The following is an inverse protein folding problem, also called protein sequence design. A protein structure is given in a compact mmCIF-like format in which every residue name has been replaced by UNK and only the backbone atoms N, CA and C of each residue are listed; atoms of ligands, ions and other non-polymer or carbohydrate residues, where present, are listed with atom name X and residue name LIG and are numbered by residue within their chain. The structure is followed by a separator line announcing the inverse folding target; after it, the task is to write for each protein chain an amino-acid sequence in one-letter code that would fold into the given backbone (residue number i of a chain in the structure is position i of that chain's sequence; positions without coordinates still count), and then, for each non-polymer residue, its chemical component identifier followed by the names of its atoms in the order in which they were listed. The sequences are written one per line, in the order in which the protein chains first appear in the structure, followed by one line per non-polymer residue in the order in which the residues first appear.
data_IF_759830895622
#
_entry.id   IF_759830895622
#
_cell.length_a   1.000
_cell.length_b   1.000
_cell.length_c   1.000
_cell.angle_alpha   90.00
_cell.angle_beta   90.00
_cell.angle_gamma   90.00
#
_symmetry.space_group_name_H-M   'P 1'
#
loop_
_entity.id
_entity.type
_entity.pdbx_description
1 polymer ?
#
# COMPACT_ATOMS: atom_id res chain seq x y z
N UNK A 1 24.29 -17.51 -38.02
CA UNK A 1 23.25 -18.01 -37.19
C UNK A 1 24.62 -19.19 -36.30
N UNK A 2 25.07 -18.57 -35.02
CA UNK A 2 25.97 -19.39 -34.33
C UNK A 2 25.28 -20.46 -33.52
N UNK A 3 25.74 -21.47 -33.36
CA UNK A 3 25.34 -22.75 -32.37
C UNK A 3 26.54 -23.58 -32.21
N UNK A 4 27.25 -23.68 -30.79
CA UNK A 4 28.10 -24.33 -30.02
C UNK A 4 29.28 -23.84 -29.86
N UNK A 5 28.97 -23.18 -28.29
CA UNK A 5 30.74 -23.62 -27.85
C UNK A 5 30.21 -24.06 -26.40
N UNK A 6 30.63 -25.06 -26.22
CA UNK A 6 29.86 -25.93 -24.75
C UNK A 6 30.72 -25.99 -23.82
N UNK A 7 30.78 -24.87 -22.09
CA UNK A 7 31.87 -24.88 -21.53
C UNK A 7 31.93 -25.54 -20.45
N UNK A 8 33.81 -25.76 -20.63
CA UNK A 8 34.12 -26.52 -19.51
C UNK A 8 34.42 -25.33 -18.86
N UNK A 9 35.21 -26.17 -17.15
CA UNK A 9 36.00 -25.72 -16.45
C UNK A 9 35.52 -25.60 -14.82
N UNK A 10 35.84 -27.12 -13.97
CA UNK A 10 36.95 -26.67 -13.07
C UNK A 10 35.46 -25.86 -11.41
N UNK A 11 36.39 -26.94 -10.54
CA UNK A 11 36.19 -26.93 -9.00
C UNK A 11 35.58 -26.34 -7.85
N UNK A 12 35.66 -27.62 -6.52
CA UNK A 12 35.51 -27.81 -5.44
C UNK A 12 35.97 -29.29 -5.55
N UNK A 13 36.78 -29.96 -4.84
CA UNK A 13 37.67 -29.14 -4.14
C UNK A 13 37.05 -30.55 -2.53
N UNK A 14 37.99 -31.70 -3.09
CA UNK A 14 38.05 -32.72 -2.41
C UNK A 14 39.20 -32.11 -1.25
N UNK A 15 38.72 -32.81 -0.22
CA UNK A 15 39.40 -32.84 1.15
C UNK A 15 39.80 -34.61 1.97
N UNK A 16 40.92 -35.12 1.55
CA UNK A 16 40.67 -36.57 2.50
C UNK A 16 41.15 -36.09 3.49
N UNK A 17 40.26 -37.48 4.49
CA UNK A 17 40.37 -38.45 5.50
C UNK A 17 41.93 -38.19 6.38
N UNK A 18 41.94 -38.64 7.80
CA UNK A 18 42.54 -39.61 8.25
C UNK A 18 42.84 -38.93 10.17
N UNK A 19 42.44 -39.45 11.20
CA UNK A 19 42.02 -40.51 11.83
C UNK A 19 41.86 -40.81 13.03
N UNK A 20 41.10 -41.66 13.67
CA UNK A 20 41.69 -42.37 15.43
C UNK A 20 40.31 -42.88 15.22
N UNK A 21 40.38 -44.17 16.22
CA UNK A 21 39.95 -45.21 16.34
C UNK A 21 40.58 -44.94 18.20
N UNK A 22 39.04 -44.91 19.04
CA UNK A 22 39.72 -46.02 20.12
C UNK A 22 38.98 -45.24 21.46
N UNK A 23 38.02 -45.18 22.13
CA UNK A 23 37.82 -44.07 23.43
C UNK A 23 36.22 -44.78 24.27
N UNK A 24 35.98 -45.48 25.21
CA UNK A 24 34.93 -45.74 26.19
C UNK A 24 33.96 -44.84 26.74
N UNK A 25 32.56 -44.93 27.04
CA UNK A 25 31.51 -44.06 26.87
C UNK A 25 31.38 -43.23 28.66
N UNK A 26 31.36 -42.03 28.27
CA UNK A 26 31.84 -41.23 29.50
C UNK A 26 30.85 -39.58 29.56
N UNK A 27 29.64 -39.54 30.08
CA UNK A 27 28.96 -38.61 30.82
C UNK A 27 28.92 -37.32 29.81
N UNK A 28 27.40 -36.72 29.73
CA UNK A 28 26.65 -35.62 29.63
C UNK A 28 27.69 -34.15 29.43
N UNK A 29 26.85 -33.86 28.62
CA UNK A 29 26.48 -32.38 27.33
C UNK A 29 25.79 -31.81 26.60
N UNK A 30 25.29 -30.51 27.58
CA UNK A 30 24.04 -30.11 26.78
C UNK A 30 24.52 -29.69 25.34
N UNK A 31 23.44 -29.88 24.83
CA UNK A 31 23.35 -29.15 23.71
C UNK A 31 21.81 -29.31 23.03
N UNK A 32 20.83 -29.32 23.31
CA UNK A 32 19.37 -29.44 22.69
C UNK A 32 19.19 -28.22 21.68
N UNK A 33 19.82 -28.50 20.58
CA UNK A 33 19.89 -27.71 19.23
C UNK A 33 18.16 -27.95 18.91
N UNK A 34 17.16 -27.79 19.85
CA UNK A 34 15.91 -27.29 19.66
C UNK A 34 15.84 -26.34 18.55
N UNK A 35 15.90 -25.73 17.27
CA UNK A 35 15.97 -24.91 16.49
C UNK A 35 14.05 -24.71 16.78
N UNK A 36 13.95 -23.63 17.42
CA UNK A 36 12.52 -22.71 17.46
C UNK A 36 11.75 -22.62 16.16
N UNK A 37 10.32 -23.25 15.70
CA UNK A 37 9.90 -22.94 15.04
C UNK A 37 9.99 -21.79 14.88
N UNK A 38 10.01 -21.20 13.44
CA UNK A 38 9.95 -19.51 12.83
C UNK A 38 8.88 -19.76 13.03
N UNK A 39 7.95 -18.61 14.31
CA UNK A 39 6.63 -18.03 13.96
C UNK A 39 7.05 -17.34 12.80
N UNK A 40 6.21 -18.38 11.95
CA UNK A 40 6.09 -17.53 10.08
C UNK A 40 4.38 -17.15 11.30
N UNK A 41 4.82 -15.91 12.14
CA UNK A 41 3.19 -15.12 11.68
C UNK A 41 2.71 -14.65 10.58
N UNK A 42 1.30 -15.65 10.40
CA UNK A 42 0.88 -15.57 9.13
C UNK A 42 0.29 -13.97 8.78
N UNK A 43 1.57 -12.67 8.20
CA UNK A 43 0.96 -11.92 8.04
C UNK A 43 -0.24 -12.46 7.22
N UNK A 44 -1.79 -11.74 6.88
CA UNK A 44 -2.15 -11.70 5.63
C UNK A 44 -1.49 -11.32 4.51
N UNK A 45 -0.74 -12.19 3.89
CA UNK A 45 0.17 -11.72 2.55
C UNK A 45 -1.21 -10.93 1.85
N UNK A 46 -1.10 -9.87 1.91
CA UNK A 46 -1.97 -9.29 1.19
C UNK A 46 -1.51 -8.95 0.00
N UNK A 47 -2.39 -9.34 -1.11
CA UNK A 47 -1.60 -9.18 -2.84
C UNK A 47 -1.55 -7.58 -3.05
N UNK A 48 -0.76 -7.07 -3.82
CA UNK A 48 -0.71 -5.85 -4.19
C UNK A 48 -2.05 -5.29 -4.84
N UNK A 49 -2.67 -6.23 -5.61
CA UNK A 49 -3.63 -5.93 -5.88
C UNK A 49 -4.89 -6.01 -4.89
N UNK A 50 -5.08 -6.38 -3.83
CA UNK A 50 -5.36 -6.23 -2.90
C UNK A 50 -6.03 -4.49 -2.34
N UNK A 51 -4.43 -4.44 -1.99
CA UNK A 51 -3.99 -3.37 -1.18
C UNK A 51 -3.98 -2.16 -2.50
N UNK A 52 -4.09 -2.32 -3.53
CA UNK A 52 -4.44 -1.18 -4.19
C UNK A 52 -6.10 -0.84 -4.50
N UNK A 53 -7.02 -2.41 -4.43
CA UNK A 53 -8.41 -1.68 -4.66
C UNK A 53 -8.52 -0.86 -2.68
N UNK A 54 -8.02 -1.60 -1.71
CA UNK A 54 -7.94 -0.42 -0.28
C UNK A 54 -7.88 0.47 -0.76
N UNK A 55 -7.00 1.02 -1.06
CA UNK A 55 -6.77 2.33 -0.85
C UNK A 55 -7.54 3.30 -1.98
N UNK A 56 -8.16 2.82 -3.08
CA UNK A 56 -9.32 3.17 -3.97
C UNK A 56 -10.64 3.32 -3.06
N UNK A 57 -10.82 2.24 -2.41
CA UNK A 57 -11.95 1.98 -1.37
C UNK A 57 -11.73 3.17 -0.81
N UNK A 58 -10.64 3.28 0.01
CA UNK A 58 -10.42 4.26 1.01
C UNK A 58 -10.85 5.83 0.76
N UNK A 59 -10.26 5.78 -0.51
CA UNK A 59 -10.83 7.04 -0.99
C UNK A 59 -12.14 7.46 -1.56
N UNK A 60 -12.69 6.33 -2.39
CA UNK A 60 -13.89 6.35 -2.48
C UNK A 60 -15.14 6.30 -1.44
N UNK A 61 -14.82 6.08 0.08
CA UNK A 61 -15.62 6.27 0.94
C UNK A 61 -15.27 7.42 1.82
N UNK A 62 -14.30 8.27 1.63
CA UNK A 62 -13.65 9.83 1.49
C UNK A 62 -15.10 10.51 1.03
N UNK A 63 -14.95 10.45 -0.18
CA UNK A 63 -16.09 11.01 -1.43
C UNK A 63 -17.24 10.78 -0.72
N UNK A 64 -17.52 9.82 -0.52
CA UNK A 64 -18.96 9.43 -0.33
C UNK A 64 -19.79 10.20 0.71
N UNK A 65 -18.71 10.49 2.15
CA UNK A 65 -19.12 10.51 3.46
C UNK A 65 -19.00 12.40 3.32
N UNK A 66 -18.01 12.78 2.20
CA UNK A 66 -17.93 14.25 1.47
C UNK A 66 -19.19 14.95 1.12
N UNK A 67 -19.52 13.73 -0.02
CA UNK A 67 -21.09 14.39 -0.69
C UNK A 67 -22.18 14.10 0.61
N UNK A 68 -22.24 13.15 1.66
CA UNK A 68 -22.96 13.66 2.99
C UNK A 68 -22.70 14.59 3.76
N UNK A 69 -21.66 15.14 3.83
CA UNK A 69 -21.35 16.19 4.53
C UNK A 69 -21.74 17.54 3.95
N UNK A 70 -21.60 17.51 2.66
CA UNK A 70 -22.53 18.59 1.83
C UNK A 70 -23.88 18.97 1.22
N UNK A 71 -24.22 17.43 1.85
CA UNK A 71 -25.55 17.14 0.91
C UNK A 71 -26.80 18.66 2.14
N UNK A 72 -27.70 19.07 0.99
CA UNK A 72 -28.20 20.25 1.48
C UNK A 72 -27.56 21.69 1.50
N UNK A 73 -26.54 21.74 1.38
CA UNK A 73 -25.76 22.67 0.63
C UNK A 73 -25.23 23.69 1.71
N UNK A 74 -24.83 23.28 3.15
CA UNK A 74 -24.34 24.31 4.26
C UNK A 74 -23.64 25.41 3.89
N UNK A 75 -23.84 26.16 4.97
CA UNK A 75 -22.54 27.63 4.27
C UNK A 75 -21.14 27.17 4.69
N UNK A 76 -20.14 27.82 3.86
CA UNK A 76 -19.16 27.18 4.09
C UNK A 76 -18.18 26.98 5.34
N UNK A 77 -18.55 27.86 6.33
CA UNK A 77 -18.26 28.35 7.73
C UNK A 77 -18.47 26.59 8.13
N UNK A 78 -20.10 26.40 8.03
CA UNK A 78 -20.01 25.25 8.92
C UNK A 78 -19.49 23.73 8.13
N UNK A 79 -19.32 23.84 6.78
CA UNK A 79 -18.88 22.81 5.88
C UNK A 79 -17.57 22.18 5.97
N UNK A 80 -16.85 23.80 6.37
CA UNK A 80 -15.25 23.35 6.16
C UNK A 80 -14.41 22.71 7.22
N UNK A 81 -14.47 23.03 8.65
CA UNK A 81 -14.15 22.41 9.86
C UNK A 81 -14.53 20.55 9.20
N UNK A 82 -15.98 20.26 8.98
CA UNK A 82 -15.77 19.26 8.66
C UNK A 82 -15.41 18.06 7.80
N UNK A 83 -15.35 18.77 6.87
CA UNK A 83 -14.76 18.42 5.69
C UNK A 83 -13.09 18.40 5.94
N UNK A 84 -12.62 19.44 6.34
CA UNK A 84 -11.07 19.05 7.07
C UNK A 84 -11.06 17.84 7.99
N UNK A 85 -12.00 17.87 9.19
CA UNK A 85 -11.64 17.04 9.66
C UNK A 85 -11.96 15.42 9.06
N UNK A 86 -12.47 15.19 8.51
CA UNK A 86 -12.85 14.27 7.44
C UNK A 86 -11.38 14.22 6.53
N UNK A 87 -11.21 14.85 6.26
CA UNK A 87 -9.69 14.45 5.35
C UNK A 87 -8.93 14.10 5.84
N UNK A 88 -8.49 14.97 7.21
CA UNK A 88 -7.53 14.31 8.12
C UNK A 88 -7.08 12.89 8.89
N UNK A 89 -9.00 11.98 9.20
CA UNK A 89 -9.13 11.17 9.52
C UNK A 89 -8.78 10.04 8.29
N UNK A 90 -8.81 10.31 6.76
CA UNK A 90 -8.69 9.94 5.89
C UNK A 90 -7.38 10.00 5.83
N UNK A 91 -6.27 10.93 5.67
CA UNK A 91 -5.23 10.66 5.35
C UNK A 91 -4.33 9.90 6.67
N UNK A 92 -4.74 9.72 7.91
CA UNK A 92 -4.14 8.56 8.56
C UNK A 92 -4.24 7.55 8.09
N UNK A 93 -5.73 6.67 7.56
CA UNK A 93 -5.85 5.37 6.96
C UNK A 93 -5.43 5.50 5.50
N UNK A 94 -4.83 6.46 5.00
CA UNK A 94 -3.73 6.81 3.65
C UNK A 94 -2.51 6.33 3.83
N UNK A 95 -2.15 7.28 4.94
CA UNK A 95 -0.56 6.60 5.44
C UNK A 95 -0.33 5.28 5.98
N UNK A 96 -1.18 4.64 6.49
CA UNK A 96 -1.27 3.74 6.80
C UNK A 96 -1.09 2.16 6.00
N UNK A 97 -2.31 2.93 4.53
CA UNK A 97 -2.05 1.88 3.76
C UNK A 97 -0.51 2.32 3.14
N UNK A 98 -0.54 3.59 3.02
CA UNK A 98 0.94 3.73 2.40
C UNK A 98 2.39 2.94 2.85
N UNK A 99 2.45 2.65 4.52
CA UNK A 99 3.41 1.57 4.85
C UNK A 99 3.06 0.48 4.62
N UNK A 100 1.91 -0.04 4.43
CA UNK A 100 1.94 -1.95 3.79
C UNK A 100 2.31 -1.29 1.90
N UNK A 101 2.03 -0.68 1.56
CA UNK A 101 2.59 -0.28 -0.24
C UNK A 101 4.42 -0.13 -0.07
N UNK A 102 4.79 0.88 0.73
CA UNK A 102 6.29 0.52 0.85
C UNK A 102 6.95 -0.89 1.42
N UNK A 103 6.41 -1.79 2.32
CA UNK A 103 6.41 -2.38 2.72
C UNK A 103 6.70 -3.73 1.73
N UNK A 104 5.35 -3.77 0.64
CA UNK A 104 5.49 -4.49 -0.46
C UNK A 104 6.79 -4.02 -1.15
N UNK A 105 7.22 -2.64 -2.01
CA UNK A 105 8.29 -2.49 -2.33
C UNK A 105 9.70 -3.51 -1.68
N UNK A 106 10.09 -3.48 -0.48
CA UNK A 106 11.00 -4.11 0.09
C UNK A 106 10.86 -5.43 0.24
N UNK A 107 9.54 -6.33 0.15
CA UNK A 107 9.39 -7.67 0.86
C UNK A 107 8.96 -8.27 -0.96
N UNK A 108 8.36 -7.93 -1.68
CA UNK A 108 8.05 -8.41 -2.54
C UNK A 108 7.75 -7.68 -4.41
N UNK A 109 8.59 -7.53 -4.77
CA UNK A 109 8.86 -6.71 -5.86
C UNK A 109 7.84 -6.75 -6.95
N UNK A 110 7.18 -8.45 -6.99
CA UNK A 110 6.41 -8.64 -8.05
C UNK A 110 4.67 -8.04 -7.22
N UNK A 111 4.59 -8.46 -6.16
CA UNK A 111 3.37 -7.91 -5.66
C UNK A 111 3.04 -6.05 -5.66
N UNK A 112 4.57 -5.54 -5.40
CA UNK A 112 4.13 -4.03 -5.56
C UNK A 112 4.08 -3.49 -7.20
N UNK A 113 4.79 -4.36 -7.75
CA UNK A 113 4.42 -4.15 -9.75
C UNK A 113 2.74 -4.01 -9.65
N UNK A 114 2.10 -5.14 -8.88
CA UNK A 114 1.32 -5.51 -9.53
C UNK A 114 -0.12 -4.81 -8.61
N UNK A 115 0.61 -3.68 -7.58
CA UNK A 115 -0.50 -3.09 -6.86
C UNK A 115 -0.45 -1.57 -7.81
N UNK A 116 0.53 -1.22 -8.41
CA UNK A 116 1.09 -0.18 -8.96
C UNK A 116 0.64 -0.19 -10.72
N UNK A 117 0.66 -1.22 -11.13
CA UNK A 117 -0.76 -1.35 -12.30
C UNK A 117 -1.99 -1.45 -11.82
N UNK A 118 -2.37 -1.89 -11.36
CA UNK A 118 -3.88 -1.95 -10.90
C UNK A 118 -4.06 -0.16 -10.54
N UNK A 119 -3.67 0.15 -10.13
CA UNK A 119 -3.45 1.80 -9.20
C UNK A 119 -3.45 2.36 -10.99
N UNK A 120 -2.41 2.41 -11.70
CA UNK A 120 -2.39 3.23 -13.05
C UNK A 120 -3.56 3.30 -13.75
N UNK A 121 -3.80 1.90 -14.29
CA UNK A 121 -5.70 1.34 -14.79
C UNK A 121 -6.48 1.78 -14.00
N UNK A 122 -6.68 1.91 -12.66
CA UNK A 122 -8.16 2.33 -12.14
C UNK A 122 -8.26 3.74 -11.22
N UNK A 123 -6.70 4.43 -10.69
CA UNK A 123 -7.54 5.85 -10.33
C UNK A 123 -7.83 6.71 -11.17
N UNK A 124 -7.87 6.96 -12.36
CA UNK A 124 -8.63 8.16 -13.31
C UNK A 124 -9.89 7.59 -13.44
N UNK A 125 -10.66 6.43 -13.34
CA UNK A 125 -11.56 6.59 -13.04
C UNK A 125 -12.79 6.49 -11.97
N UNK A 126 -11.85 6.43 -10.56
CA UNK A 126 -12.25 6.80 -9.49
C UNK A 126 -12.14 8.32 -8.76
N UNK A 127 -10.77 8.97 -9.77
CA UNK A 127 -11.09 10.42 -9.71
C UNK A 127 -12.82 11.19 -10.44
N UNK A 128 -12.69 10.63 -11.24
CA UNK A 128 -13.77 10.84 -12.48
C UNK A 128 -15.36 10.52 -11.90
N UNK A 129 -15.41 9.52 -10.89
CA UNK A 129 -16.26 8.78 -9.66
C UNK A 129 -16.63 10.38 -8.85
N UNK A 130 -15.63 10.70 -8.71
CA UNK A 130 -15.55 11.68 -7.34
C UNK A 130 -15.87 12.94 -8.12
N UNK A 131 -15.58 13.70 -9.52
CA UNK A 131 -16.13 14.52 -9.99
C UNK A 131 -17.55 14.28 -10.50
N UNK A 132 -17.95 13.23 -10.35
CA UNK A 132 -19.63 12.56 -10.76
C UNK A 132 -20.43 13.35 -9.45
N UNK A 133 -20.02 12.55 -8.57
CA UNK A 133 -20.56 12.58 -6.79
C UNK A 133 -20.40 13.54 -6.36
N UNK A 134 -19.06 14.74 -6.70
CA UNK A 134 -19.61 16.04 -5.59
C UNK A 134 -19.57 17.43 -6.78
N UNK A 135 -20.30 16.89 -7.86
CA UNK A 135 -20.47 17.96 -8.93
C UNK A 135 -21.36 18.94 -8.90
N UNK A 136 -22.87 18.45 -7.83
CA UNK A 136 -24.00 19.25 -7.20
C UNK A 136 -23.18 20.37 -6.18
N UNK A 137 -22.54 19.99 -5.10
CA UNK A 137 -22.03 20.65 -4.52
C UNK A 137 -21.75 21.52 -4.97
N UNK A 138 -20.12 21.22 -5.64
CA UNK A 138 -19.06 21.86 -6.42
C UNK A 138 -19.81 23.34 -7.33
N UNK A 139 -20.52 22.78 -8.03
CA UNK A 139 -21.34 23.75 -8.78
C UNK A 139 -22.30 25.62 -8.00
N UNK A 140 -22.75 24.68 -6.77
CA UNK A 140 -23.52 25.20 -6.20
C UNK A 140 -22.27 26.41 -6.05
N UNK A 141 -20.81 26.25 -4.83
CA UNK A 141 -19.95 26.78 -4.23
C UNK A 141 -19.49 27.80 -5.16
N UNK A 142 -19.01 26.81 -6.41
CA UNK A 142 -18.91 27.80 -7.69
C UNK A 142 -19.59 28.74 -8.22
N UNK A 143 -20.44 28.28 -8.25
CA UNK A 143 -21.26 29.59 -9.41
C UNK A 143 -22.17 30.31 -8.75
N UNK A 144 -22.67 29.83 -7.61
CA UNK A 144 -23.99 30.79 -6.65
C UNK A 144 -23.62 31.54 -5.74
N UNK A 145 -22.24 30.53 -4.69
CA UNK A 145 -21.82 31.26 -3.73
C UNK A 145 -20.34 32.02 -3.89
N UNK A 146 -19.42 31.50 -4.67
CA UNK A 146 -18.35 32.44 -5.65
C UNK A 146 -17.24 31.55 -5.15
N UNK A 147 -17.32 30.93 -3.86
CA UNK A 147 -16.38 30.28 -2.93
C UNK A 147 -15.50 29.26 -3.26
N UNK A 148 -14.44 29.90 -3.95
CA UNK A 148 -13.23 28.77 -4.15
C UNK A 148 -12.31 28.23 -3.45
N UNK A 149 -12.60 28.54 -2.30
CA UNK A 149 -12.07 27.50 -1.38
C UNK A 149 -12.03 26.26 -0.81
N UNK A 150 -13.66 26.33 -1.15
CA UNK A 150 -15.26 25.43 -0.95
C UNK A 150 -14.61 24.29 -2.09
N UNK A 151 -14.72 25.19 -3.53
CA UNK A 151 -14.39 24.32 -4.53
C UNK A 151 -13.11 23.44 -4.43
N UNK A 152 -12.08 23.98 -4.33
CA UNK A 152 -10.90 23.43 -4.21
C UNK A 152 -11.00 22.49 -3.05
N UNK A 153 -11.31 22.63 -1.80
CA UNK A 153 -11.66 21.54 -1.02
C UNK A 153 -12.40 20.17 -1.48
N UNK A 154 -13.41 20.33 -2.17
CA UNK A 154 -14.50 19.36 -2.89
C UNK A 154 -13.88 18.36 -4.21
N UNK A 155 -12.66 19.72 -5.15
CA UNK A 155 -12.33 18.95 -5.95
C UNK A 155 -10.83 18.46 -5.83
N UNK A 156 -9.87 19.13 -5.40
CA UNK A 156 -8.71 18.89 -5.33
C UNK A 156 -8.01 18.71 -4.31
N UNK A 157 -8.52 19.09 -2.83
CA UNK A 157 -7.74 18.76 -1.65
C UNK A 157 -7.95 17.31 -1.32
N UNK A 158 -9.18 16.64 -2.14
CA UNK A 158 -9.75 15.02 -1.19
C UNK A 158 -8.76 14.58 -2.37
N UNK A 159 -7.88 14.64 -3.46
CA UNK A 159 -7.51 13.85 -4.43
C UNK A 159 -5.82 13.57 -4.05
N UNK A 160 -5.66 14.75 -3.17
CA UNK A 160 -4.31 14.41 -2.74
C UNK A 160 -3.91 13.22 -1.34
N UNK A 161 -5.32 12.90 -1.13
CA UNK A 161 -5.49 11.82 -0.17
C UNK A 161 -4.60 10.17 -1.05
N UNK A 162 -4.84 10.33 -2.52
CA UNK A 162 -4.51 9.00 -3.26
C UNK A 162 -2.84 9.39 -3.13
N UNK A 163 -2.15 10.41 -3.82
CA UNK A 163 -0.98 10.52 -3.42
C UNK A 163 -0.13 10.72 -2.20
N UNK A 164 -0.86 10.67 -0.93
CA UNK A 164 -0.42 10.38 0.13
C UNK A 164 -0.22 8.69 0.22
N UNK A 165 -1.74 8.38 0.37
CA UNK A 165 -1.61 6.64 -0.65
C UNK A 165 0.07 5.87 -1.14
N UNK A 166 0.45 6.89 -2.08
CA UNK A 166 1.52 6.16 -2.98
C UNK A 166 2.98 6.75 -2.77
N UNK A 167 2.63 7.41 -1.99
CA UNK A 167 4.09 8.50 -1.68
C UNK A 167 5.49 7.48 -1.18
N UNK A 168 6.64 8.16 -2.25
CA UNK A 168 7.31 6.56 -2.13
C UNK A 168 8.62 8.04 -1.26
#
# INVERSE_FOLDING_TARGET
MNKKAFSILFLLGLSLILTACGGKPGEAGNSQNQAAPAVSTAAAQFTGTSLAKDILSCFDQCVAEAAGLSFGKPEAAELTPKLQALYKRYEEKMIELNRKYLALKAENISEFGAANIYLGENRGKHVFNKDNTLSAAVAFYNFQKGDQAMVNLLSNEIVKLLDVAVKM
#
